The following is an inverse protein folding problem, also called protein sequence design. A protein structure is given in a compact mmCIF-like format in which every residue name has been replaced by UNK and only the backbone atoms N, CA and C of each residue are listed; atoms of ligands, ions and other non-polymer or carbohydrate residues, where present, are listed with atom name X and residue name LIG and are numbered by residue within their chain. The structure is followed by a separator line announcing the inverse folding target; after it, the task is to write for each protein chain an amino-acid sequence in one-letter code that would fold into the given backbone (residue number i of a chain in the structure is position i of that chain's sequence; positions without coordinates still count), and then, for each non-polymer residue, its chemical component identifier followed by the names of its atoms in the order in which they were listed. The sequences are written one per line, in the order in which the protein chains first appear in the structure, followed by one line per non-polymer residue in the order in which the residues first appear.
data_IF_239173341432
#
_entry.id   IF_239173341432
#
_cell.length_a   1.000
_cell.length_b   1.000
_cell.length_c   1.000
_cell.angle_alpha   90.00
_cell.angle_beta   90.00
_cell.angle_gamma   90.00
#
_symmetry.space_group_name_H-M   'P 1'
#
loop_
_entity.id
_entity.type
_entity.pdbx_description
1 polymer ?
#
# COMPACT_ATOMS: atom_id res chain seq x y z
N UNK A 1 -36.53 29.80 12.77
CA UNK A 1 -35.72 29.14 12.49
C UNK A 1 -34.57 29.90 13.28
N UNK A 2 -33.78 29.29 14.13
CA UNK A 2 -32.64 29.93 14.93
C UNK A 2 -31.47 28.21 15.39
N UNK A 3 -32.54 27.34 15.22
CA UNK A 3 -32.06 25.63 15.52
C UNK A 3 -31.14 25.14 14.82
N UNK A 4 -31.29 25.21 13.29
CA UNK A 4 -30.84 24.70 12.21
C UNK A 4 -29.34 25.24 12.48
N UNK A 5 -28.91 26.48 12.87
CA UNK A 5 -27.55 26.72 12.87
C UNK A 5 -26.69 26.08 13.51
N UNK A 6 -27.36 25.61 14.78
CA UNK A 6 -26.60 25.11 15.71
C UNK A 6 -25.92 23.93 15.32
N UNK A 7 -27.01 23.29 14.60
CA UNK A 7 -26.18 21.57 13.88
C UNK A 7 -24.99 21.50 12.98
N UNK A 8 -25.00 21.98 12.41
CA UNK A 8 -23.83 22.70 11.49
C UNK A 8 -22.42 22.62 12.45
N UNK A 9 -22.15 22.94 13.30
CA UNK A 9 -20.76 23.24 13.60
C UNK A 9 -20.01 21.83 14.28
N UNK A 10 -20.81 20.67 14.26
CA UNK A 10 -20.22 19.75 14.51
C UNK A 10 -19.39 18.94 13.41
N UNK A 11 -19.03 19.14 12.71
CA UNK A 11 -18.48 19.17 11.30
C UNK A 11 -16.78 19.52 11.71
N UNK A 12 -16.49 19.86 12.82
CA UNK A 12 -15.10 20.35 13.03
C UNK A 12 -14.07 19.20 12.84
N UNK A 13 -13.29 19.46 12.02
CA UNK A 13 -11.50 18.91 11.65
C UNK A 13 -11.46 17.66 11.85
N UNK A 14 -11.24 16.57 11.16
CA UNK A 14 -10.65 16.06 11.88
C UNK A 14 -9.01 15.93 11.16
N UNK A 15 -8.32 16.05 12.23
CA UNK A 15 -6.97 16.84 11.98
C UNK A 15 -6.10 15.41 11.54
N UNK A 16 -5.64 15.45 10.40
CA UNK A 16 -4.83 14.34 9.67
C UNK A 16 -3.66 14.32 11.13
N UNK A 17 -3.37 13.08 11.68
CA UNK A 17 -2.35 13.12 12.74
C UNK A 17 -1.26 12.33 12.04
N UNK A 18 -0.38 13.27 11.92
CA UNK A 18 1.21 12.80 11.03
C UNK A 18 1.91 12.39 12.15
N UNK A 19 2.72 11.12 11.96
CA UNK A 19 3.70 10.99 12.99
C UNK A 19 5.19 11.33 12.21
N UNK A 20 6.19 12.00 13.54
CA UNK A 20 7.39 11.66 12.89
C UNK A 20 8.61 11.25 13.88
N UNK A 21 9.34 10.86 13.29
CA UNK A 21 10.64 10.33 14.07
C UNK A 21 11.67 11.16 14.28
N UNK A 22 11.93 11.70 15.99
CA UNK A 22 13.31 12.79 16.17
C UNK A 22 14.17 12.36 16.81
N UNK A 23 15.29 12.48 17.39
CA UNK A 23 16.25 12.42 18.03
C UNK A 23 17.05 13.49 17.62
N UNK A 24 17.43 13.97 19.16
CA UNK A 24 18.43 15.63 19.44
C UNK A 24 19.72 15.20 18.59
N UNK A 25 19.86 15.83 18.24
CA UNK A 25 20.62 16.43 17.15
C UNK A 25 21.38 15.92 15.52
N UNK A 26 20.25 14.94 14.80
CA UNK A 26 19.99 14.25 14.29
C UNK A 26 18.96 14.86 13.41
N UNK A 27 19.19 14.56 11.89
CA UNK A 27 18.30 15.51 10.85
C UNK A 27 18.00 14.11 9.91
N UNK A 28 16.66 14.50 8.97
CA UNK A 28 15.87 13.61 8.51
C UNK A 28 16.81 12.69 7.54
N UNK A 29 17.97 13.02 7.03
CA UNK A 29 19.04 12.23 6.70
C UNK A 29 19.49 10.69 7.56
N UNK A 30 20.11 11.42 8.85
CA UNK A 30 20.19 10.33 9.61
C UNK A 30 18.73 9.18 9.81
N UNK A 31 17.79 9.80 10.25
CA UNK A 31 16.58 9.51 10.40
C UNK A 31 16.25 8.03 9.18
N UNK A 32 16.37 9.10 8.37
CA UNK A 32 16.13 8.10 6.83
C UNK A 32 17.48 6.80 6.04
N UNK A 33 18.14 6.94 6.91
CA UNK A 33 19.09 5.70 6.97
C UNK A 33 18.45 5.06 7.82
N UNK A 34 18.91 5.53 8.95
CA UNK A 34 18.21 4.44 10.25
C UNK A 34 17.09 3.32 10.05
N UNK A 35 15.89 4.34 9.84
CA UNK A 35 14.74 3.99 8.93
C UNK A 35 14.86 2.98 7.72
N UNK A 36 15.56 3.39 7.10
CA UNK A 36 15.80 2.08 5.89
C UNK A 36 16.39 0.76 6.76
N UNK A 37 17.57 0.85 7.52
CA UNK A 37 18.37 -0.31 7.98
C UNK A 37 17.48 -0.94 9.11
N UNK A 38 16.83 -0.31 9.69
CA UNK A 38 15.31 -0.83 10.41
C UNK A 38 14.80 -1.54 9.36
N UNK A 39 14.14 -1.31 8.57
CA UNK A 39 13.01 -1.81 7.39
C UNK A 39 13.72 -3.09 6.96
N UNK A 40 14.96 -3.16 6.63
CA UNK A 40 15.80 -4.19 6.14
C UNK A 40 15.67 -5.36 6.97
N UNK A 41 16.33 -5.09 8.19
CA UNK A 41 16.46 -6.36 9.61
C UNK A 41 14.98 -6.52 9.67
N UNK A 42 13.91 -5.53 9.35
CA UNK A 42 12.42 -6.03 9.25
C UNK A 42 11.86 -7.33 8.59
N UNK A 43 12.47 -7.02 7.48
CA UNK A 43 11.97 -7.57 6.11
C UNK A 43 13.16 -9.27 6.03
N UNK A 44 14.22 -9.19 6.94
CA UNK A 44 15.25 -10.16 7.03
C UNK A 44 14.27 -11.29 8.14
N UNK A 45 14.00 -10.87 9.59
CA UNK A 45 13.68 -10.87 10.25
C UNK A 45 11.90 -11.77 9.72
N UNK A 46 11.36 -11.37 9.35
CA UNK A 46 9.66 -11.38 8.75
C UNK A 46 9.41 -10.84 7.50
N UNK A 47 9.60 -12.32 7.07
CA UNK A 47 9.93 -12.02 5.10
C UNK A 47 8.52 -11.48 4.60
N UNK A 48 8.17 -11.13 3.33
CA UNK A 48 6.32 -11.13 2.78
C UNK A 48 6.05 -12.31 3.18
N UNK A 49 4.54 -12.30 3.54
CA UNK A 49 4.00 -13.72 3.58
C UNK A 49 2.55 -13.08 2.26
N UNK A 50 2.84 -12.91 1.15
CA UNK A 50 1.95 -12.61 0.00
C UNK A 50 0.94 -13.64 -0.20
N UNK A 51 -0.26 -13.41 -0.08
CA UNK A 51 -1.15 -14.35 -0.03
C UNK A 51 -2.46 -13.35 -1.26
N UNK A 52 -2.48 -14.36 -1.71
CA UNK A 52 -3.70 -13.70 -3.21
C UNK A 52 -5.09 -14.10 -2.64
N UNK A 53 -5.51 -12.91 -2.08
CA UNK A 53 -7.50 -13.09 -1.93
C UNK A 53 -8.32 -12.98 -3.16
N UNK A 54 -7.85 -12.59 -4.67
CA UNK A 54 -8.68 -12.42 -5.70
C UNK A 54 -7.91 -12.29 -6.54
N UNK A 55 -8.76 -13.41 -7.84
CA UNK A 55 -8.15 -13.42 -9.30
C UNK A 55 -8.70 -13.49 -10.28
N UNK A 56 -8.79 -12.92 -11.16
CA UNK A 56 -9.23 -12.47 -12.04
C UNK A 56 -8.43 -12.66 -13.17
N UNK A 57 -9.05 -13.59 -14.38
CA UNK A 57 -8.60 -13.82 -15.66
C UNK A 57 -9.11 -12.75 -16.72
N UNK A 58 -8.37 -12.40 -17.61
CA UNK A 58 -8.77 -11.01 -18.71
C UNK A 58 -8.19 -11.67 -19.93
N UNK A 59 -8.54 -11.24 -21.01
CA UNK A 59 -8.13 -11.43 -22.47
C UNK A 59 -9.33 -11.05 -23.49
N UNK A 60 -8.77 -11.03 -24.48
CA UNK A 60 -9.26 -10.83 -25.61
C UNK A 60 -9.07 -11.42 -26.79
N UNK A 61 -10.30 -11.85 -27.46
CA UNK A 61 -10.41 -12.87 -28.67
C UNK A 61 -10.89 -11.74 -30.20
N UNK A 62 -9.86 -11.97 -30.77
CA UNK A 62 -10.02 -11.22 -32.08
C UNK A 62 -10.67 -12.58 -33.15
N UNK A 63 -11.63 -12.33 -34.22
CA UNK A 63 -12.19 -13.26 -35.64
C UNK A 63 -11.27 -12.49 -36.10
N UNK A 64 -11.05 -13.44 -37.02
CA UNK A 64 -9.78 -13.29 -38.39
C UNK A 64 -11.58 -13.58 -39.26
N UNK A 65 -11.74 -13.06 -40.30
CA UNK A 65 -11.85 -13.40 -41.75
C UNK A 65 -11.18 -14.54 -42.89
N UNK A 66 -11.87 -15.41 -42.96
CA UNK A 66 -11.11 -16.24 -43.79
C UNK A 66 -10.72 -15.05 -45.40
N UNK A 67 -9.73 -14.91 -46.15
CA UNK A 67 -9.18 -13.86 -47.36
C UNK A 67 -9.61 -14.77 -48.07
N UNK A 68 -10.30 -15.90 -48.61
CA UNK A 68 -11.45 -16.70 -49.46
C UNK A 68 -12.60 -16.54 -49.56
N UNK A 69 -13.19 -15.91 -48.77
CA UNK A 69 -14.84 -15.18 -48.79
C UNK A 69 -15.81 -16.42 -48.37
N UNK A 70 -14.97 -18.06 -47.75
CA UNK A 70 -16.20 -18.91 -47.49
C UNK A 70 -16.26 -18.77 -46.21
N UNK A 71 -16.84 -17.98 -45.52
CA UNK A 71 -17.56 -17.62 -44.00
C UNK A 71 -17.22 -18.55 -42.75
N UNK A 72 -16.11 -18.93 -42.90
CA UNK A 72 -15.22 -19.57 -41.69
C UNK A 72 -14.41 -18.66 -40.27
N UNK A 73 -15.10 -18.09 -39.71
CA UNK A 73 -14.43 -17.07 -38.62
C UNK A 73 -13.34 -18.33 -37.83
N UNK A 74 -12.12 -18.07 -37.83
CA UNK A 74 -11.65 -18.66 -37.23
C UNK A 74 -11.27 -17.51 -35.88
N UNK A 75 -11.38 -17.78 -34.68
CA UNK A 75 -10.50 -17.49 -33.29
C UNK A 75 -9.27 -17.61 -33.19
N UNK A 76 -8.90 -16.72 -33.55
CA UNK A 76 -7.22 -16.72 -33.22
C UNK A 76 -6.90 -16.66 -31.51
N UNK A 77 -6.10 -17.09 -31.21
CA UNK A 77 -5.75 -17.36 -29.39
C UNK A 77 -5.33 -15.68 -28.86
N UNK A 78 -5.86 -16.06 -27.85
CA UNK A 78 -5.92 -14.94 -26.35
C UNK A 78 -4.75 -14.71 -25.72
N UNK A 79 -4.57 -13.56 -25.69
CA UNK A 79 -3.54 -12.88 -24.94
C UNK A 79 -4.30 -12.87 -23.10
N UNK A 80 -3.97 -13.66 -22.57
CA UNK A 80 -4.60 -14.04 -21.14
C UNK A 80 -3.74 -13.37 -19.80
N UNK A 81 -4.37 -12.38 -19.27
CA UNK A 81 -3.29 -12.11 -18.44
C UNK A 81 -4.30 -12.64 -16.82
N UNK A 82 -3.67 -13.04 -15.84
CA UNK A 82 -4.21 -13.20 -14.42
C UNK A 82 -4.03 -11.99 -13.81
N UNK A 83 -4.93 -11.05 -13.37
CA UNK A 83 -4.56 -10.35 -12.05
C UNK A 83 -4.49 -11.08 -10.69
N UNK A 84 -4.02 -10.58 -10.07
CA UNK A 84 -3.96 -11.27 -8.71
C UNK A 84 -4.23 -9.69 -7.21
N UNK A 85 -4.73 -9.90 -6.92
CA UNK A 85 -4.80 -8.80 -5.80
C UNK A 85 -4.28 -9.69 -4.38
N UNK A 86 -3.27 -9.02 -4.01
CA UNK A 86 -1.94 -9.72 -3.14
C UNK A 86 -1.77 -9.04 -1.64
N UNK A 87 -2.23 -9.38 -0.80
CA UNK A 87 -2.10 -8.68 0.44
C UNK A 87 -0.67 -9.51 1.52
N UNK A 88 0.00 -8.55 2.10
CA UNK A 88 0.48 -9.32 2.92
C UNK A 88 0.42 -9.49 4.16
N UNK A 89 0.52 -10.78 4.78
CA UNK A 89 -0.07 -11.27 5.90
C UNK A 89 0.94 -10.65 7.21
N UNK A 90 1.77 -9.61 7.03
CA UNK A 90 3.39 -10.04 7.67
C UNK A 90 3.53 -8.44 7.69
N UNK A 91 2.77 -7.60 6.61
CA UNK A 91 3.21 -6.63 6.55
C UNK A 91 2.50 -5.47 8.14
N UNK A 92 1.83 -5.46 8.69
CA UNK A 92 1.67 -4.91 10.50
C UNK A 92 2.61 -5.31 11.05
N UNK A 93 3.10 -6.87 11.11
CA UNK A 93 4.23 -6.81 12.25
C UNK A 93 5.02 -6.35 12.05
N UNK A 94 5.43 -6.32 10.70
CA UNK A 94 6.97 -6.02 10.33
C UNK A 94 7.23 -4.42 10.48
N UNK A 95 6.11 -3.76 11.13
CA UNK A 95 5.79 -2.39 11.30
C UNK A 95 5.91 -2.37 13.01
N UNK A 96 5.91 -3.38 13.84
CA UNK A 96 6.15 -3.49 15.33
C UNK A 96 7.76 -3.61 15.05
N UNK A 97 8.32 -4.49 14.32
CA UNK A 97 9.96 -4.59 14.39
C UNK A 97 10.63 -3.52 14.19
N UNK A 98 10.10 -2.75 13.17
CA UNK A 98 10.70 -1.19 12.18
C UNK A 98 10.71 -0.48 13.76
N UNK A 99 9.43 0.18 14.16
CA UNK A 99 9.30 0.59 15.60
C UNK A 99 10.19 0.46 16.53
N UNK A 100 10.16 -0.78 17.15
CA UNK A 100 11.37 -1.16 18.24
C UNK A 100 12.74 -1.08 17.67
N UNK A 101 13.41 -1.34 16.59
CA UNK A 101 14.53 -0.91 16.17
C UNK A 101 14.61 0.32 16.47
N UNK A 102 13.79 1.36 16.02
CA UNK A 102 14.20 2.90 15.69
C UNK A 102 13.95 3.08 17.41
N UNK A 103 13.14 2.85 18.11
CA UNK A 103 13.50 2.95 19.34
C UNK A 103 14.66 2.37 20.51
N UNK A 104 15.08 1.34 20.09
CA UNK A 104 16.11 0.95 20.48
C UNK A 104 17.42 1.47 20.10
N UNK A 105 16.97 2.33 18.84
CA UNK A 105 18.51 3.24 18.53
C UNK A 105 17.70 4.61 18.88
N UNK A 106 17.29 4.93 20.43
CA UNK A 106 16.80 6.05 20.57
C UNK A 106 16.45 7.43 19.86
N UNK A 107 15.07 6.96 19.07
CA UNK A 107 14.39 7.66 18.11
C UNK A 107 13.12 7.45 19.12
N UNK A 108 12.76 8.75 18.88
CA UNK A 108 10.97 8.78 19.63
C UNK A 108 10.51 9.18 18.28
N UNK A 109 8.96 8.54 18.25
CA UNK A 109 7.64 8.57 17.81
C UNK A 109 7.11 10.14 18.07
N UNK A 110 6.66 11.29 17.40
CA UNK A 110 6.22 12.48 17.85
C UNK A 110 4.86 13.02 16.81
N UNK A 111 3.41 12.77 17.48
CA UNK A 111 2.75 13.35 16.63
C UNK A 111 2.79 14.61 16.43
N UNK A 112 3.19 14.93 15.30
CA UNK A 112 2.81 16.34 14.25
C UNK A 112 1.41 16.46 13.79
N UNK A 113 0.22 17.59 14.55
CA UNK A 113 -0.56 18.31 13.73
C UNK A 113 -0.39 19.46 12.80
N UNK A 114 -0.40 19.45 11.80
CA UNK A 114 -1.28 20.60 10.89
C UNK A 114 -1.60 21.42 11.35
#
# INVERSE_FOLDING_TARGET
MKIVIFFLIVFSVSSCTQYKWVKPGKNDLDMSKEYTSCHAMALENLPPDNKIFNSSSHGYSYEKKDKKGNGKWEKENYDVWIKNDIDDANSQYREVLIRNCMYSRGWDEIIISD
#
